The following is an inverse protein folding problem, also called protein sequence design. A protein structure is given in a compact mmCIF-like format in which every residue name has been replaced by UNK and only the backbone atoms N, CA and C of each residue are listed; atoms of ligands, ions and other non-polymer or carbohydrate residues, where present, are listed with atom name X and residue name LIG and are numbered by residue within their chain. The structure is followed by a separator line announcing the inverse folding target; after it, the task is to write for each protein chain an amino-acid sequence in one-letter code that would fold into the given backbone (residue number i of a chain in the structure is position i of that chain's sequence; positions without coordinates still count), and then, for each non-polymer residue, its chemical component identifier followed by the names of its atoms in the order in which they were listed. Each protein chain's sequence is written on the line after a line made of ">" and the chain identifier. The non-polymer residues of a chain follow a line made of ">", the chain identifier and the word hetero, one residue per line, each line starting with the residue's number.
data_IF_981420283873
#
_entry.id   IF_981420283873
#
_cell.length_a   1.000
_cell.length_b   1.000
_cell.length_c   1.000
_cell.angle_alpha   90.00
_cell.angle_beta   90.00
_cell.angle_gamma   90.00
#
_symmetry.space_group_name_H-M   'P 1'
#
loop_
_entity.id
_entity.type
_entity.pdbx_description
1 polymer ?
#
# COMPACT_ATOMS: atom_id res chain seq x y z
N UNK A 1 0.88 27.53 -8.77
CA UNK A 1 0.48 26.44 -7.52
C UNK A 1 1.68 25.38 -7.10
N UNK A 2 2.04 24.92 -6.01
CA UNK A 2 2.76 23.78 -6.10
C UNK A 2 2.61 22.53 -6.24
N UNK A 3 3.32 21.55 -7.11
CA UNK A 3 2.94 20.40 -7.52
C UNK A 3 2.59 19.13 -6.42
N UNK A 4 1.86 18.75 -5.97
CA UNK A 4 1.52 17.53 -4.87
C UNK A 4 2.13 16.31 -5.34
N UNK A 5 2.46 15.98 -6.42
CA UNK A 5 2.88 14.71 -7.26
C UNK A 5 3.85 14.25 -6.77
N UNK A 6 4.95 15.13 -6.74
CA UNK A 6 6.69 14.63 -6.17
C UNK A 6 6.37 14.29 -4.61
N UNK A 7 5.30 14.44 -3.75
CA UNK A 7 5.13 14.31 -2.39
C UNK A 7 4.32 12.72 -2.46
N UNK A 8 3.03 12.75 -3.39
CA UNK A 8 2.89 11.02 -3.25
C UNK A 8 3.52 9.82 -3.90
N UNK A 9 4.53 10.52 -4.60
CA UNK A 9 5.09 9.39 -5.55
C UNK A 9 6.22 8.69 -4.47
N UNK A 10 6.92 10.03 -3.71
CA UNK A 10 8.28 9.56 -2.54
C UNK A 10 7.42 8.87 -1.65
N UNK A 11 6.16 9.49 -0.97
CA UNK A 11 5.73 8.87 -0.02
C UNK A 11 5.44 7.08 -0.27
N UNK A 12 5.14 6.84 -1.42
CA UNK A 12 4.97 5.26 -1.61
C UNK A 12 5.76 4.93 -1.81
N UNK A 13 6.82 5.26 -2.68
CA UNK A 13 7.88 4.48 -2.95
C UNK A 13 8.76 4.28 -1.33
N UNK A 14 8.69 5.09 -0.33
CA UNK A 14 9.61 4.93 1.24
C UNK A 14 8.78 4.18 1.72
N UNK A 15 7.47 3.76 1.24
CA UNK A 15 6.97 2.93 2.18
C UNK A 15 7.16 1.43 1.43
N UNK A 16 7.16 1.25 -0.03
CA UNK A 16 6.86 0.13 -0.50
C UNK A 16 8.41 -0.43 -0.69
N UNK A 17 9.45 0.14 -1.11
CA UNK A 17 10.44 -0.32 -1.23
C UNK A 17 11.11 -1.40 0.28
N UNK A 18 11.14 -0.61 1.34
CA UNK A 18 11.03 -1.57 2.61
C UNK A 18 10.14 -2.65 2.69
N UNK A 19 9.52 -2.81 2.57
CA UNK A 19 8.54 -3.73 2.76
C UNK A 19 8.46 -5.09 1.85
N UNK A 20 9.14 -4.25 0.16
CA UNK A 20 9.21 -5.37 -0.87
C UNK A 20 10.83 -6.25 -0.41
N UNK A 21 11.30 -5.48 0.33
CA UNK A 21 13.11 -5.91 0.91
C UNK A 21 12.58 -6.97 2.03
N UNK A 22 11.55 -6.86 2.80
CA UNK A 22 11.13 -7.57 3.77
C UNK A 22 10.55 -9.08 3.11
N UNK A 23 9.33 -8.95 2.32
CA UNK A 23 9.19 -9.90 1.73
C UNK A 23 9.69 -11.09 0.84
N UNK A 24 11.03 -10.49 0.25
CA UNK A 24 12.02 -10.69 -0.60
C UNK A 24 13.22 -11.13 -0.27
N UNK A 25 13.13 -11.17 1.64
CA UNK A 25 14.06 -11.65 2.29
C UNK A 25 15.87 -11.36 1.83
N UNK A 26 15.56 -9.99 1.82
CA UNK A 26 17.08 -9.00 1.83
C UNK A 26 17.88 -9.34 3.21
N UNK A 27 19.20 -9.89 2.80
CA UNK A 27 19.75 -10.14 3.77
C UNK A 27 19.39 -11.12 4.97
N UNK A 28 19.13 -10.72 6.29
CA UNK A 28 18.74 -11.23 7.15
C UNK A 28 16.65 -11.06 7.54
N UNK A 29 16.29 -9.85 6.77
CA UNK A 29 14.80 -9.61 6.77
C UNK A 29 14.05 -10.92 6.16
N UNK A 30 13.26 -10.64 6.98
CA UNK A 30 11.68 -11.71 6.80
C UNK A 30 10.51 -10.66 6.83
N UNK A 31 9.32 -11.51 5.99
CA UNK A 31 7.70 -10.55 6.78
C UNK A 31 7.81 -10.44 7.79
N UNK A 32 8.28 -10.65 9.10
CA UNK A 32 8.23 -10.34 10.58
C UNK A 32 9.04 -8.77 10.79
N UNK A 33 9.50 -8.53 9.69
CA UNK A 33 10.66 -7.29 9.92
C UNK A 33 9.87 -6.18 9.31
N UNK A 34 8.34 -6.42 9.33
CA UNK A 34 7.66 -5.08 8.66
C UNK A 34 6.73 -4.76 10.20
N UNK A 35 7.30 -5.49 11.36
CA UNK A 35 6.70 -4.36 12.38
C UNK A 35 7.83 -3.40 12.75
N UNK A 36 8.92 -3.15 11.98
CA UNK A 36 9.59 -2.16 12.19
C UNK A 36 9.24 -1.26 11.43
N UNK A 37 8.50 -1.50 10.21
CA UNK A 37 8.22 -0.57 9.39
C UNK A 37 6.65 0.11 9.99
N UNK A 38 6.02 -0.17 10.81
CA UNK A 38 4.75 0.40 11.33
C UNK A 38 4.87 1.99 11.29
N UNK A 39 5.74 2.81 11.92
CA UNK A 39 5.88 4.00 11.91
C UNK A 39 5.81 4.62 10.78
N UNK A 40 6.62 4.06 9.01
CA UNK A 40 6.56 4.40 7.99
C UNK A 40 5.53 4.48 7.55
N UNK A 41 4.72 3.30 7.70
CA UNK A 41 3.41 2.97 7.46
C UNK A 41 2.40 3.94 7.88
N UNK A 42 2.44 4.39 9.03
CA UNK A 42 1.31 5.72 9.66
C UNK A 42 2.23 6.87 9.04
N UNK A 43 2.89 7.65 8.68
CA UNK A 43 3.64 8.82 9.17
C UNK A 43 4.17 8.87 7.24
N UNK A 44 4.82 8.02 6.90
CA UNK A 44 4.98 8.65 5.04
C UNK A 44 4.33 7.83 4.30
N UNK A 45 3.50 6.54 4.56
CA UNK A 45 2.48 6.09 3.84
C UNK A 45 1.46 6.66 3.53
N UNK A 46 0.96 6.44 4.97
CA UNK A 46 -0.38 7.18 5.22
C UNK A 46 -0.42 8.32 5.35
N UNK A 47 0.01 9.31 6.36
CA UNK A 47 -0.18 10.96 6.32
C UNK A 47 0.30 11.37 4.94
N UNK A 48 1.58 11.14 4.62
CA UNK A 48 2.32 11.40 3.24
C UNK A 48 1.33 11.74 2.30
N UNK A 49 0.52 10.14 2.02
CA UNK A 49 0.15 10.43 0.65
C UNK A 49 -1.34 10.97 0.97
N UNK A 50 -1.93 11.24 2.57
CA UNK A 50 -3.36 11.69 2.56
C UNK A 50 -3.07 13.67 2.56
N UNK A 51 -2.22 14.05 2.90
CA UNK A 51 -1.33 15.77 1.89
C UNK A 51 -1.35 15.57 0.89
N UNK A 52 -0.91 14.95 0.20
CA UNK A 52 -1.07 15.09 -1.05
C UNK A 52 -2.23 14.72 -1.76
N UNK A 53 -2.95 13.63 -1.77
CA UNK A 53 -4.63 14.02 -1.86
C UNK A 53 -5.56 15.08 -1.62
N UNK A 54 -5.19 15.65 -0.28
CA UNK A 54 -5.80 16.72 0.23
C UNK A 54 -5.07 17.99 -0.72
N UNK A 55 -3.90 18.06 -1.14
CA UNK A 55 -2.93 19.26 -2.27
C UNK A 55 -3.86 18.86 -3.86
N UNK A 56 -3.88 17.84 -3.73
CA UNK A 56 -4.11 17.13 -4.92
C UNK A 56 -6.26 18.01 -5.52
N UNK A 57 -6.44 17.45 -4.44
CA UNK A 57 -8.14 17.84 -4.45
C UNK A 57 -8.19 19.44 -4.54
N UNK A 58 -7.00 19.96 -4.33
CA UNK A 58 -7.54 21.60 -3.80
C UNK A 58 -6.93 22.26 -5.05
N UNK A 59 -6.31 21.60 -5.82
CA UNK A 59 -5.83 21.48 -7.49
C UNK A 59 -6.70 21.36 -8.53
N UNK A 60 -8.08 20.31 -8.07
CA UNK A 60 -8.54 20.02 -9.02
C UNK A 60 -8.07 18.55 -9.87
N UNK A 61 -7.19 17.95 -9.22
CA UNK A 61 -6.69 16.85 -9.76
C UNK A 61 -7.14 15.90 -9.27
N UNK A 62 -8.56 15.21 -9.94
CA UNK A 62 -9.21 14.01 -9.26
C UNK A 62 -8.70 12.42 -9.20
N UNK A 63 -7.44 12.55 -10.27
CA UNK A 63 -7.62 11.14 -10.40
C UNK A 63 -6.06 11.12 -9.84
N UNK A 64 -5.48 11.92 -9.29
CA UNK A 64 -4.14 12.38 -8.67
C UNK A 64 -4.81 12.11 -6.91
N UNK A 65 -5.97 12.52 -6.72
CA UNK A 65 -6.59 12.68 -5.34
C UNK A 65 -6.88 11.21 -5.06
N UNK A 66 -7.67 10.71 -5.81
CA UNK A 66 -8.21 9.14 -5.73
C UNK A 66 -7.04 8.53 -5.41
N UNK A 67 -6.10 8.37 -6.07
CA UNK A 67 -4.62 7.69 -6.19
C UNK A 67 -4.26 7.89 -4.71
N UNK A 68 -3.81 9.47 -4.03
CA UNK A 68 -3.07 9.14 -3.03
C UNK A 68 -3.58 8.93 -1.92
N UNK A 69 -5.22 9.66 -1.83
CA UNK A 69 -6.13 8.87 -0.83
C UNK A 69 -6.09 7.29 -0.42
N UNK A 70 -6.07 6.53 -1.39
CA UNK A 70 -6.99 5.38 -1.79
C UNK A 70 -5.35 4.43 -1.11
N UNK A 71 -4.41 4.75 -1.70
CA UNK A 71 -2.85 4.29 -1.23
C UNK A 71 -2.61 4.83 0.33
N UNK A 72 -3.07 5.67 0.44
CA UNK A 72 -3.03 6.59 1.72
C UNK A 72 -3.72 5.57 2.89
N UNK A 73 -4.78 5.41 2.88
CA UNK A 73 -5.66 4.51 3.08
C UNK A 73 -5.28 3.08 3.29
N UNK A 74 -4.54 2.40 2.45
CA UNK A 74 -3.76 1.17 2.37
C UNK A 74 -2.90 0.79 3.38
N UNK A 75 -2.60 1.91 3.21
CA UNK A 75 -0.86 2.23 3.98
C UNK A 75 -1.45 2.19 5.65
N UNK A 76 -2.25 3.02 5.97
CA UNK A 76 -2.84 2.97 7.55
C UNK A 76 -3.52 2.03 8.17
N UNK A 77 -4.20 1.12 6.96
CA UNK A 77 -4.58 -0.25 7.61
C UNK A 77 -3.94 -1.09 7.75
N UNK A 78 -2.90 -1.46 6.62
CA UNK A 78 -1.72 -1.94 6.97
C UNK A 78 -0.80 -2.34 7.84
N UNK A 79 -0.35 -0.77 8.55
CA UNK A 79 -0.26 -0.16 9.56
C UNK A 79 -0.62 -0.99 10.88
N UNK A 80 -1.80 -0.78 10.55
CA UNK A 80 -2.63 -1.43 11.45
C UNK A 80 -2.36 -2.87 11.91
N UNK A 81 -2.48 -3.89 10.49
CA UNK A 81 -2.45 -5.38 10.58
C UNK A 81 -0.84 -5.61 11.06
N UNK A 82 0.17 -4.79 11.02
CA UNK A 82 1.68 -5.48 11.18
C UNK A 82 1.75 -4.59 12.51
N UNK A 83 0.77 -3.45 13.56
CA UNK A 83 1.06 -3.18 14.81
C UNK A 83 1.01 -4.33 16.03
N UNK A 84 1.68 -4.58 17.00
CA UNK A 84 1.61 -5.20 17.82
C UNK A 84 0.77 -4.88 18.55
N UNK A 85 0.63 -3.83 19.07
CA UNK A 85 -0.43 -2.74 19.35
C UNK A 85 -1.63 -3.03 19.87
N UNK A 86 -2.22 -2.65 17.77
CA UNK A 86 -3.65 -3.03 17.51
C UNK A 86 -4.35 -3.95 18.07
N UNK A 87 -3.35 -5.59 18.15
CA UNK A 87 -4.10 -6.50 18.66
C UNK A 87 -4.72 -7.70 17.83
N UNK A 88 -4.69 -7.24 16.42
CA UNK A 88 -5.42 -7.96 15.09
C UNK A 88 -4.64 -9.30 15.39
N UNK A 89 -3.20 -9.52 15.19
CA UNK A 89 -3.31 -11.21 14.67
C UNK A 89 -3.43 -11.78 16.18
N UNK A 90 -3.30 -11.34 17.39
CA UNK A 90 -3.72 -11.90 18.23
C UNK A 90 -5.45 -12.45 18.13
N UNK A 91 -6.09 -11.33 18.05
CA UNK A 91 -7.53 -11.90 18.11
C UNK A 91 -7.43 -12.53 17.34
N UNK A 92 -6.76 -12.30 15.91
CA UNK A 92 -7.48 -13.94 15.23
C UNK A 92 -6.74 -15.39 15.43
N UNK A 93 -6.32 -15.52 16.33
CA UNK A 93 -5.45 -16.74 16.68
C UNK A 93 -3.80 -16.80 16.32
N UNK A 94 -2.93 -15.77 16.38
CA UNK A 94 -1.53 -15.21 15.96
C UNK A 94 -1.04 -15.29 14.76
N UNK A 95 -0.14 -15.02 14.71
CA UNK A 95 0.84 -14.61 13.20
C UNK A 95 1.16 -16.01 12.39
N UNK A 96 0.62 -16.90 13.05
CA UNK A 96 0.74 -17.78 11.13
C UNK A 96 -0.66 -18.85 11.10
N UNK A 97 -1.70 -18.00 11.85
CA UNK A 97 -3.21 -18.55 12.15
C UNK A 97 -3.61 -18.51 10.17
N UNK A 98 -3.94 -19.64 10.15
CA UNK A 98 -5.14 -19.44 8.76
C UNK A 98 -5.99 -18.51 8.55
N UNK A 99 -6.65 -17.95 9.34
CA UNK A 99 -7.97 -16.66 9.73
C UNK A 99 -7.06 -15.40 9.14
N UNK A 100 -5.87 -15.28 9.99
CA UNK A 100 -5.00 -14.01 9.92
C UNK A 100 -4.36 -14.08 8.14
N UNK A 101 -3.94 -15.02 7.89
CA UNK A 101 -3.40 -15.25 6.88
C UNK A 101 -4.31 -15.02 5.83
N UNK A 102 -5.51 -15.63 5.41
CA UNK A 102 -6.79 -15.39 4.59
C UNK A 102 -7.40 -14.24 4.32
N UNK A 103 -7.35 -13.46 5.77
CA UNK A 103 -8.10 -11.91 5.67
C UNK A 103 -6.71 -11.01 5.21
N UNK A 104 -5.58 -11.21 5.29
CA UNK A 104 -4.46 -10.75 4.99
C UNK A 104 -4.46 -10.66 2.84
N UNK A 105 -4.53 -11.79 2.46
CA UNK A 105 -4.71 -12.47 1.93
C UNK A 105 -5.91 -11.24 0.83
N UNK A 106 -7.41 -11.46 1.26
CA UNK A 106 -8.34 -10.72 1.06
C UNK A 106 -7.86 -9.16 0.71
N UNK A 107 -7.38 -8.85 1.71
CA UNK A 107 -7.14 -7.47 2.02
C UNK A 107 -6.38 -7.44 0.91
N UNK A 108 -5.30 -7.97 0.48
CA UNK A 108 -4.53 -7.92 -0.90
C UNK A 108 -5.21 -7.48 -1.89
N UNK A 109 -5.86 -8.90 -2.11
CA UNK A 109 -7.05 -9.09 -3.55
C UNK A 109 -7.81 -7.47 -3.74
N UNK A 110 -8.62 -7.24 -2.95
CA UNK A 110 -9.43 -6.04 -2.76
C UNK A 110 -8.43 -4.66 -3.23
N UNK A 111 -6.69 -4.22 -3.03
CA UNK A 111 -6.25 -3.77 -3.33
C UNK A 111 -5.32 -3.62 -4.48
N UNK A 112 -5.42 -5.17 -5.09
CA UNK A 112 -4.99 -5.72 -6.24
C UNK A 112 -6.79 -5.26 -7.36
N UNK A 113 -7.27 -5.28 -6.91
CA UNK A 113 -8.92 -4.68 -7.98
C UNK A 113 -8.87 -3.72 -8.16
N UNK A 114 -8.28 -2.74 -7.03
CA UNK A 114 -8.14 -1.27 -6.88
C UNK A 114 -7.48 -0.74 -8.15
N UNK A 115 -5.92 -1.80 -8.31
CA UNK A 115 -4.72 -1.71 -8.53
C UNK A 115 -5.33 -1.88 -10.74
N UNK A 116 -6.41 -2.50 -10.49
CA UNK A 116 -6.64 -2.83 -11.67
C UNK A 116 -7.90 -2.02 -12.35
N UNK A 117 -8.16 -1.29 -11.55
CA UNK A 117 -9.43 -0.33 -12.09
C UNK A 117 -8.35 1.32 -12.34
N UNK A 118 -7.45 1.38 -12.02
CA UNK A 118 -7.10 2.13 -11.98
C UNK A 118 -6.06 2.45 -13.25
N UNK A 119 -5.38 1.11 -13.47
CA UNK A 119 -4.47 0.84 -14.76
C UNK A 119 -5.16 1.28 -16.07
N UNK A 120 -6.71 1.09 -15.69
CA UNK A 120 -7.65 0.99 -16.74
C UNK A 120 -7.99 2.30 -16.67
N UNK A 121 -8.38 3.14 -16.15
CA UNK A 121 -8.20 4.09 -16.03
C UNK A 121 -7.08 5.44 -16.73
N UNK A 122 -6.18 5.60 -16.37
CA UNK A 122 -4.71 5.66 -16.75
C UNK A 122 -4.50 5.65 -18.04
N UNK A 123 -4.82 4.84 -18.81
CA UNK A 123 -4.51 4.32 -20.83
C UNK A 123 -4.94 5.55 -21.30
N UNK A 124 -5.98 6.81 -20.48
CA UNK A 124 -6.12 8.04 -21.23
C UNK A 124 -5.09 8.86 -20.91
N UNK A 125 -4.33 8.82 -19.65
CA UNK A 125 -3.34 10.24 -19.02
C UNK A 125 -2.16 9.90 -19.34
N UNK A 126 -1.04 8.45 -19.28
CA UNK A 126 -0.17 8.41 -19.29
C UNK A 126 0.08 6.77 -19.06
N UNK A 127 1.65 6.02 -19.80
CA UNK A 127 0.90 4.91 -20.46
C UNK A 127 2.40 4.45 -18.47
N UNK A 128 3.08 5.43 -18.27
CA UNK A 128 4.08 5.43 -16.74
C UNK A 128 2.88 5.06 -15.82
N UNK A 129 1.58 5.58 -15.26
CA UNK A 129 0.82 5.55 -14.79
C UNK A 129 -0.14 4.07 -15.01
N UNK A 130 -0.10 3.71 -16.46
CA UNK A 130 -0.46 2.20 -16.41
C UNK A 130 0.32 1.28 -15.64
N UNK A 131 1.94 1.05 -16.09
CA UNK A 131 2.89 0.66 -15.95
C UNK A 131 3.05 0.93 -14.70
N UNK A 132 2.62 1.94 -13.36
CA UNK A 132 2.77 1.01 -12.21
C UNK A 132 1.51 0.80 -12.07
N UNK A 133 0.41 1.29 -12.05
CA UNK A 133 -0.88 0.42 -11.73
C UNK A 133 -1.24 -1.15 -11.94
N UNK A 134 -0.89 -1.03 -13.22
CA UNK A 134 -0.16 -2.65 -13.65
C UNK A 134 0.81 -3.57 -12.42
N UNK A 135 1.84 -2.73 -12.84
CA UNK A 135 2.67 -4.06 -11.51
C UNK A 135 1.97 -3.67 -10.47
N UNK A 136 1.65 -3.02 -9.69
CA UNK A 136 0.88 -3.06 -8.32
C UNK A 136 0.15 -3.93 -8.28
N UNK A 137 -1.22 -4.00 -9.24
CA UNK A 137 -2.09 -5.15 -9.33
C UNK A 137 -1.46 -6.60 -9.57
N UNK A 138 -0.01 -6.67 -9.89
CA UNK A 138 0.20 -8.16 -10.29
C UNK A 138 1.45 -8.64 -9.13
N UNK A 139 2.06 -7.23 -8.51
CA UNK A 139 2.59 -7.71 -7.28
C UNK A 139 1.64 -7.84 -6.37
N UNK A 140 0.70 -7.12 -6.20
CA UNK A 140 -0.58 -7.03 -4.85
C UNK A 140 -1.23 -8.83 -5.26
N UNK A 141 -1.54 -9.36 -6.50
CA UNK A 141 -1.92 -10.80 -6.43
C UNK A 141 -0.83 -12.02 -5.88
N UNK A 142 0.26 -11.40 -6.93
CA UNK A 142 1.00 -12.42 -5.94
C UNK A 142 1.27 -12.82 -3.85
N UNK A 143 1.54 -11.17 -3.74
CA UNK A 143 1.20 -11.22 -2.51
C UNK A 143 -0.04 -11.77 -1.56
N UNK A 144 -0.94 -11.87 -2.49
CA UNK A 144 -2.20 -12.41 -1.98
C UNK A 144 -2.37 -14.22 -2.20
N UNK A 145 -1.82 -14.67 -3.24
CA UNK A 145 -1.64 -16.00 -3.28
C UNK A 145 -0.54 -16.47 -2.98
N UNK A 146 0.30 -15.78 -2.20
CA UNK A 146 1.05 -16.10 -0.82
C UNK A 146 0.49 -16.38 0.48
N UNK A 147 -0.73 -15.73 1.03
CA UNK A 147 -1.19 -16.14 1.72
C UNK A 147 -2.15 -17.17 1.63
N UNK A 148 -2.59 -17.58 0.46
CA UNK A 148 -3.80 -18.88 0.52
C UNK A 148 -3.00 -20.10 0.39
#
# INVERSE_FOLDING_TARGET
>A
FADPGPLGFISFVLCLTPTIACLCFWGSLSPLSQVALVGQFYLTGGLGLWIAAIMSWLQGATFQMVTFASYGSFWFGFALLNSPQAGIAQALGGANSPMLTDAVGAYMIGFAIFNLIMAIMSVRINLTFVTIFFTVFLGSLLIAGGFF
#
